data_IF_034123505334
#
_entry.id   IF_034123505334
#
_cell.length_a   1.000
_cell.length_b   1.000
_cell.length_c   1.000
_cell.angle_alpha   90.00
_cell.angle_beta   90.00
_cell.angle_gamma   90.00
#
_symmetry.space_group_name_H-M   'P 1'
#
loop_
_entity.id
_entity.type
_entity.pdbx_description
1 polymer ?
#
# COMPACT_ATOMS: atom_id res chain seq x y z
N UNK A 1 2.89 17.62 -18.63
CA UNK A 1 2.02 17.26 -17.25
C UNK A 1 1.53 15.85 -17.51
N UNK A 2 2.31 14.87 -16.31
CA UNK A 2 1.44 13.93 -16.27
C UNK A 2 0.60 13.70 -15.74
N UNK A 3 -0.48 12.81 -16.80
CA UNK A 3 -2.37 12.88 -15.85
C UNK A 3 -2.41 11.63 -14.92
N UNK A 4 -2.80 11.39 -13.69
CA UNK A 4 -2.76 10.67 -12.41
C UNK A 4 -3.79 10.11 -12.22
N UNK A 5 -4.41 9.15 -12.62
CA UNK A 5 -6.01 8.50 -12.04
C UNK A 5 -5.90 8.75 -10.67
N UNK A 6 -6.76 9.47 -10.82
CA UNK A 6 -7.05 9.62 -8.50
C UNK A 6 -7.42 8.35 -7.97
N UNK A 7 -8.04 7.30 -8.65
CA UNK A 7 -7.64 6.11 -7.60
C UNK A 7 -6.02 5.39 -7.35
N UNK A 8 -4.95 6.35 -7.92
CA UNK A 8 -3.86 6.35 -7.43
C UNK A 8 -3.31 6.88 -6.33
N UNK A 9 -3.91 7.88 -5.96
CA UNK A 9 -3.45 8.70 -5.32
C UNK A 9 -4.15 7.90 -3.70
N UNK A 10 -5.30 6.99 -4.07
CA UNK A 10 -5.88 6.45 -2.49
C UNK A 10 -4.92 4.76 -2.54
N UNK A 11 -4.37 4.68 -3.46
CA UNK A 11 -3.55 3.23 -3.35
C UNK A 11 -2.48 3.77 -2.62
N UNK A 12 -1.89 4.76 -3.09
CA UNK A 12 -0.57 5.69 -2.12
C UNK A 12 -0.95 5.75 -0.87
N UNK A 13 -1.81 6.21 -0.56
CA UNK A 13 -2.41 6.94 0.72
C UNK A 13 -2.24 5.71 2.00
N UNK A 14 -2.88 4.26 1.49
CA UNK A 14 -3.11 2.66 2.15
C UNK A 14 -1.88 2.66 2.02
N UNK A 15 -1.03 2.20 0.89
CA UNK A 15 0.42 1.81 0.82
C UNK A 15 1.13 2.59 1.95
N UNK A 16 0.97 4.15 2.11
CA UNK A 16 2.27 4.59 3.10
C UNK A 16 1.57 4.11 4.64
N UNK A 17 0.57 3.71 4.75
CA UNK A 17 0.12 3.12 6.29
C UNK A 17 0.54 2.54 6.68
N UNK A 18 1.68 1.13 5.57
CA UNK A 18 1.79 -0.31 4.92
C UNK A 18 3.58 -0.11 5.64
N UNK A 19 4.00 1.19 5.57
CA UNK A 19 5.64 1.32 5.79
C UNK A 19 5.84 1.04 7.19
N UNK A 20 5.11 1.74 8.59
CA UNK A 20 5.76 1.53 9.09
C UNK A 20 4.91 0.50 10.08
N UNK A 21 3.72 0.25 10.39
CA UNK A 21 2.90 -0.58 11.14
C UNK A 21 3.53 -2.34 11.12
N UNK A 22 3.85 -2.62 9.96
CA UNK A 22 3.42 -3.64 9.90
C UNK A 22 5.01 -4.64 10.50
N UNK A 23 6.05 -3.36 10.65
CA UNK A 23 7.59 -3.93 11.53
C UNK A 23 7.60 -3.54 13.01
N UNK A 24 6.66 -2.54 13.08
CA UNK A 24 6.70 -2.27 15.09
C UNK A 24 5.55 -2.55 15.78
N UNK A 25 5.72 -3.19 16.55
CA UNK A 25 4.30 -3.21 17.60
C UNK A 25 4.15 -2.51 18.33
N UNK A 26 4.99 -0.98 18.47
CA UNK A 26 4.62 0.20 19.29
C UNK A 26 3.47 0.57 18.79
N UNK A 27 2.93 0.25 17.12
CA UNK A 27 1.69 1.30 16.60
C UNK A 27 1.00 0.61 17.15
N UNK A 28 0.53 -0.53 17.54
CA UNK A 28 -0.84 -0.96 18.24
C UNK A 28 -1.25 -0.95 19.88
N UNK A 29 -2.48 -0.85 20.07
CA UNK A 29 -2.33 -0.91 21.66
C UNK A 29 -2.59 -1.75 22.53
N UNK A 30 -2.33 -3.29 21.23
CA UNK A 30 -1.90 -4.29 22.12
C UNK A 30 -1.65 -5.40 20.88
N UNK A 31 -0.98 -6.37 21.03
CA UNK A 31 -0.76 -7.44 20.79
C UNK A 31 0.64 -6.90 19.92
N UNK A 32 0.65 -8.04 18.50
CA UNK A 32 2.10 -7.85 17.90
C UNK A 32 1.49 -8.14 16.09
N UNK A 33 2.85 -7.32 15.14
CA UNK A 33 1.74 -6.47 13.92
C UNK A 33 0.54 -7.52 13.31
N UNK A 34 1.61 -8.83 13.36
CA UNK A 34 0.90 -9.87 12.28
C UNK A 34 -0.05 -10.25 12.83
N UNK A 35 -0.91 -10.24 13.59
CA UNK A 35 -2.13 -10.26 14.13
C UNK A 35 -3.32 -9.26 13.51
N UNK A 36 -2.59 -8.47 13.06
CA UNK A 36 -3.81 -7.07 12.45
C UNK A 36 -3.92 -7.68 11.22
N UNK A 37 -2.48 -8.55 10.13
CA UNK A 37 -2.59 -8.67 8.68
C UNK A 37 -3.71 -9.90 8.69
N UNK A 38 -4.54 -9.92 7.42
CA UNK A 38 -4.67 -10.78 7.09
C UNK A 38 -4.13 -10.93 5.67
N UNK A 39 -4.57 -12.33 4.36
CA UNK A 39 -4.26 -12.52 3.19
C UNK A 39 -5.13 -11.43 1.96
N UNK A 40 -6.16 -10.89 2.40
CA UNK A 40 -7.28 -10.37 1.92
C UNK A 40 -6.10 -9.01 1.92
N UNK A 41 -5.82 -8.42 3.24
CA UNK A 41 -5.02 -7.09 3.22
C UNK A 41 -4.02 -7.28 1.93
N UNK A 42 -2.87 -8.15 2.24
CA UNK A 42 -2.01 -8.29 1.53
C UNK A 42 -1.97 -8.57 0.17
N UNK A 43 -2.91 -8.95 -0.07
CA UNK A 43 -3.56 -9.26 -1.61
C UNK A 43 -3.80 -8.04 -2.00
N UNK A 44 -4.35 -7.15 -1.47
CA UNK A 44 -5.19 -5.83 -2.04
C UNK A 44 -4.14 -4.73 -1.60
N UNK A 45 -3.22 -4.63 -0.97
CA UNK A 45 -1.51 -4.06 -1.19
C UNK A 45 -0.85 -4.26 -2.51
N UNK A 46 -0.63 -5.87 -2.30
CA UNK A 46 0.21 -6.28 -3.42
C UNK A 46 -0.93 -5.84 -4.67
N UNK A 47 -1.82 -5.56 -5.20
CA UNK A 47 -2.62 -4.84 -6.48
C UNK A 47 -2.10 -3.43 -6.37
N UNK A 48 -2.64 -2.92 -5.44
CA UNK A 48 -2.35 -1.49 -5.30
C UNK A 48 -0.85 -1.15 -5.45
N UNK A 49 -0.08 -1.84 -5.12
CA UNK A 49 1.41 -1.50 -5.41
C UNK A 49 1.70 -2.19 -6.76
N UNK A 50 1.37 -3.05 -7.53
CA UNK A 50 1.57 -3.37 -9.14
C UNK A 50 0.60 -2.26 -9.77
N UNK A 51 -0.52 -1.68 -9.46
CA UNK A 51 -0.95 -0.86 -10.07
C UNK A 51 -0.36 0.44 -10.04
N UNK A 52 0.35 1.46 -9.28
CA UNK A 52 1.27 2.22 -8.98
C UNK A 52 2.36 1.82 -9.93
N UNK A 53 3.13 0.76 -10.24
CA UNK A 53 4.23 0.55 -10.55
C UNK A 53 3.81 0.38 -12.48
N UNK A 54 2.59 -0.34 -12.99
CA UNK A 54 2.35 -0.56 -14.20
C UNK A 54 2.52 0.86 -14.73
N UNK A 55 1.35 1.85 -13.95
CA UNK A 55 0.90 3.54 -14.47
C UNK A 55 2.62 4.21 -14.45
N UNK A 56 3.66 4.14 -13.47
CA UNK A 56 5.15 4.30 -13.86
C UNK A 56 5.58 3.70 -14.98
N UNK A 57 5.45 2.47 -15.09
CA UNK A 57 6.20 2.17 -16.42
C UNK A 57 5.75 2.62 -17.72
N UNK A 58 4.40 2.78 -17.72
CA UNK A 58 3.69 3.31 -19.15
C UNK A 58 3.90 4.74 -19.30
N UNK A 59 4.23 5.78 -17.71
CA UNK A 59 4.76 6.87 -18.03
C UNK A 59 6.23 7.29 -18.16
N UNK A 60 6.62 6.48 -18.44
CA UNK A 60 8.16 6.46 -18.76
C UNK A 60 8.68 6.04 -20.28
N UNK A 61 7.73 5.62 -21.23
CA UNK A 61 8.03 4.82 -22.55
C UNK A 61 7.28 6.33 -23.17
#
# INVERSE_FOLDING_TARGET
>A
GINIPDELWVFAQELDMQYIQPRYPNGFSEGYPSEYYNKEIAERCINYATRIFEFVEQSIE
#
